data_IF_074420642929
#
_entry.id   IF_074420642929
#
_cell.length_a   1.000
_cell.length_b   1.000
_cell.length_c   1.000
_cell.angle_alpha   90.00
_cell.angle_beta   90.00
_cell.angle_gamma   90.00
#
_symmetry.space_group_name_H-M   'P 1'
#
loop_
_entity.id
_entity.type
_entity.pdbx_description
1 polymer ?
#
# COMPACT_ATOMS: atom_id res chain seq x y z
N UNK A 1 -27.60 -11.56 -12.46
CA UNK A 1 -27.70 -11.10 -11.51
C UNK A 1 -27.10 -10.15 -11.10
N UNK A 2 -27.07 -9.50 -11.57
CA UNK A 2 -26.32 -8.79 -11.33
C UNK A 2 -26.11 -8.50 -10.06
N UNK A 3 -26.39 -9.56 -9.18
CA UNK A 3 -25.86 -9.33 -8.05
C UNK A 3 -24.72 -8.56 -7.84
N UNK A 4 -24.09 -9.25 -8.01
CA UNK A 4 -22.73 -8.16 -7.89
C UNK A 4 -22.83 -7.46 -7.70
N UNK A 5 -23.40 -6.72 -8.38
CA UNK A 5 -23.11 -5.31 -8.00
C UNK A 5 -23.16 -4.85 -6.62
N UNK A 6 -24.16 -4.75 -5.92
CA UNK A 6 -24.17 -3.71 -4.99
C UNK A 6 -22.92 -3.57 -3.89
N UNK A 7 -22.55 -4.65 -4.12
CA UNK A 7 -21.00 -5.32 -3.18
C UNK A 7 -20.20 -3.95 -3.42
N UNK A 8 -19.62 -3.55 -4.67
CA UNK A 8 -19.03 -2.78 -4.70
C UNK A 8 -19.33 -1.73 -4.74
N UNK A 9 -20.38 -1.70 -4.80
CA UNK A 9 -21.01 0.22 -4.38
C UNK A 9 -20.88 0.00 -2.69
N UNK A 10 -21.69 -0.71 -2.09
CA UNK A 10 -21.62 -0.37 -0.66
C UNK A 10 -20.20 0.02 -0.07
N UNK A 11 -19.44 -0.64 -0.29
CA UNK A 11 -18.17 -0.75 0.46
C UNK A 11 -17.18 0.60 0.47
N UNK A 12 -16.60 1.04 1.44
CA UNK A 12 -15.31 1.55 1.00
C UNK A 12 -14.37 0.82 0.97
N UNK A 13 -14.29 -0.38 0.97
CA UNK A 13 -13.30 -1.25 1.27
C UNK A 13 -13.11 -1.75 -0.32
N UNK A 14 -12.11 -2.18 -0.68
CA UNK A 14 -11.98 -3.29 -1.90
C UNK A 14 -12.13 -4.55 -1.63
N UNK A 15 -12.92 -5.10 -2.79
CA UNK A 15 -13.73 -6.35 -2.90
C UNK A 15 -12.31 -7.27 -2.77
N UNK A 16 -12.59 -8.11 -1.54
CA UNK A 16 -11.93 -9.62 -1.54
C UNK A 16 -10.79 -10.57 -2.57
N UNK A 17 -9.89 -10.64 -2.46
CA UNK A 17 -9.21 -11.10 -3.87
C UNK A 17 -9.53 -12.63 -4.06
N UNK A 18 -10.12 -13.10 -5.27
CA UNK A 18 -10.24 -14.65 -5.25
C UNK A 18 -8.91 -15.16 -5.11
N UNK A 19 -9.78 -16.55 -4.15
CA UNK A 19 -8.55 -17.23 -4.10
C UNK A 19 -7.55 -17.81 -5.13
N UNK A 20 -7.00 -17.88 -6.66
CA UNK A 20 -6.34 -17.76 -7.40
C UNK A 20 -5.21 -16.56 -6.91
N UNK A 21 -5.80 -15.30 -7.21
CA UNK A 21 -5.15 -14.25 -6.76
C UNK A 21 -4.73 -14.01 -5.12
N UNK A 22 -5.43 -14.68 -4.70
CA UNK A 22 -4.99 -14.61 -3.20
C UNK A 22 -3.53 -15.30 -2.92
N UNK A 23 -3.20 -16.70 -3.70
CA UNK A 23 -2.44 -17.53 -3.79
C UNK A 23 -1.22 -16.50 -4.52
N UNK A 24 -1.78 -16.04 -5.38
CA UNK A 24 -0.72 -15.22 -6.01
C UNK A 24 0.15 -14.45 -5.40
N UNK A 25 -0.57 -13.70 -4.34
CA UNK A 25 -0.04 -12.43 -3.53
C UNK A 25 0.56 -13.22 -2.62
N UNK A 26 0.27 -14.27 -2.19
CA UNK A 26 1.03 -15.29 -0.97
C UNK A 26 2.85 -15.52 -1.78
N UNK A 27 2.37 -16.11 -2.79
CA UNK A 27 3.67 -15.99 -3.48
C UNK A 27 4.88 -15.48 -3.45
N UNK A 28 4.24 -13.80 -4.38
CA UNK A 28 4.50 -12.54 -4.12
C UNK A 28 5.38 -12.15 -2.83
N UNK A 29 4.95 -12.08 -1.77
CA UNK A 29 4.89 -12.11 -0.27
C UNK A 29 6.37 -12.60 0.09
N UNK A 30 6.32 -14.00 -0.23
CA UNK A 30 7.45 -14.62 -0.35
C UNK A 30 8.72 -14.56 -0.62
N UNK A 31 8.49 -14.31 -2.03
CA UNK A 31 9.51 -13.65 -2.83
C UNK A 31 9.91 -12.23 -2.35
N UNK A 32 8.78 -11.09 -1.96
CA UNK A 32 9.34 -9.89 -1.18
C UNK A 32 10.73 -10.50 0.45
N UNK A 33 10.00 -11.27 0.94
CA UNK A 33 10.59 -11.53 1.83
C UNK A 33 11.89 -11.82 2.10
N UNK A 34 12.03 -12.36 0.85
CA UNK A 34 13.68 -12.97 0.41
C UNK A 34 14.38 -12.15 -0.01
N UNK A 35 13.93 -11.27 -1.00
CA UNK A 35 14.33 -10.06 -1.42
C UNK A 35 14.99 -9.21 -0.26
N UNK A 36 13.81 -9.09 0.66
CA UNK A 36 14.14 -8.05 2.10
C UNK A 36 15.23 -8.54 2.40
N UNK A 37 15.12 -10.13 2.79
CA UNK A 37 16.46 -10.51 3.55
C UNK A 37 17.61 -10.16 2.90
N UNK A 38 17.95 -9.78 1.49
CA UNK A 38 19.03 -9.79 1.29
C UNK A 38 19.38 -7.99 1.04
N UNK A 39 18.59 -7.40 1.84
CA UNK A 39 18.36 -5.73 2.04
C UNK A 39 18.17 -4.99 0.95
N UNK A 40 17.74 -6.13 -0.47
CA UNK A 40 17.79 -5.37 -1.45
C UNK A 40 16.47 -4.49 -1.28
N UNK A 41 16.43 -3.22 -0.10
CA UNK A 41 14.90 -2.48 0.04
C UNK A 41 14.01 -2.14 -0.95
N UNK A 42 14.72 -0.99 -2.00
CA UNK A 42 13.97 -0.55 -3.00
C UNK A 42 13.18 -1.60 -3.84
N UNK A 43 13.97 -2.98 -4.51
CA UNK A 43 12.99 -4.19 -5.26
C UNK A 43 11.95 -4.92 -4.36
N UNK A 44 12.63 -4.69 -3.05
CA UNK A 44 11.24 -5.32 -1.66
C UNK A 44 10.03 -4.86 -1.64
N UNK A 45 10.53 -3.16 -1.86
CA UNK A 45 9.31 -2.68 -1.69
C UNK A 45 8.15 -2.75 -2.71
N UNK A 46 9.14 -2.52 -4.06
CA UNK A 46 7.93 -2.66 -5.32
C UNK A 46 7.09 -4.30 -5.20
N UNK A 47 8.07 -4.85 -4.94
CA UNK A 47 6.94 -6.43 -4.83
C UNK A 47 6.53 -6.51 -3.75
N UNK A 48 6.55 -5.64 -2.35
CA UNK A 48 5.56 -5.82 -1.64
C UNK A 48 3.93 -4.76 -1.78
N UNK A 49 4.20 -3.99 -2.13
CA UNK A 49 3.61 -3.05 -3.35
C UNK A 49 2.09 -3.48 -3.66
N UNK A 50 2.73 -4.65 -4.81
CA UNK A 50 1.85 -5.50 -5.43
C UNK A 50 0.84 -6.43 -4.33
N UNK A 51 1.43 -6.75 -2.92
CA UNK A 51 0.82 -7.49 -2.17
C UNK A 51 -0.28 -6.68 -1.53
N UNK A 52 0.32 -5.34 -1.49
CA UNK A 52 -0.52 -4.36 -0.62
C UNK A 52 -2.04 -4.37 -1.37
N UNK A 53 -1.76 -3.91 -2.80
CA UNK A 53 -2.72 -2.80 -3.81
C UNK A 53 -3.18 -4.22 -3.59
N UNK A 54 -3.04 -5.29 -3.98
CA UNK A 54 -4.02 -6.85 -4.26
C UNK A 54 -4.66 -7.54 -3.09
N UNK A 55 -4.36 -6.63 -1.94
CA UNK A 55 -4.77 -7.51 -0.50
C UNK A 55 -4.67 -5.87 0.48
N UNK A 56 -5.69 -4.77 0.60
CA UNK A 56 -5.11 -3.71 1.34
C UNK A 56 -5.54 -4.22 2.86
N UNK A 57 -6.26 -5.34 2.74
CA UNK A 57 -7.08 -5.48 4.20
C UNK A 57 -5.92 -6.32 4.89
N UNK A 58 -4.98 -7.03 4.04
CA UNK A 58 -3.86 -8.12 4.74
C UNK A 58 -2.96 -7.41 5.54
N UNK A 59 -2.96 -7.51 6.66
CA UNK A 59 -1.99 -7.07 7.65
C UNK A 59 -0.60 -7.11 7.47
N UNK A 60 -0.13 -8.44 7.43
CA UNK A 60 1.13 -8.86 6.94
C UNK A 60 1.76 -8.11 6.00
N UNK A 61 0.88 -7.75 5.42
CA UNK A 61 1.57 -7.65 3.90
C UNK A 61 1.66 -6.04 3.98
N UNK A 62 0.94 -5.27 4.69
CA UNK A 62 0.90 -3.64 5.02
C UNK A 62 2.40 -3.64 6.45
N UNK A 63 2.14 -4.78 6.88
CA UNK A 63 3.46 -4.57 8.13
C UNK A 63 4.92 -4.85 7.43
N UNK A 64 4.68 -5.78 6.25
CA UNK A 64 6.23 -6.39 6.35
C UNK A 64 6.76 -5.15 4.93
N UNK A 65 5.63 -4.38 4.36
CA UNK A 65 5.58 -3.13 3.45
C UNK A 65 6.44 -1.77 4.17
N UNK A 66 5.88 -1.76 5.76
CA UNK A 66 6.50 -0.78 6.22
C UNK A 66 7.89 -0.88 6.58
N UNK A 67 7.78 -2.34 7.58
CA UNK A 67 9.29 -2.90 8.28
C UNK A 67 9.76 -2.62 6.98
N UNK A 68 9.44 -2.68 6.09
CA UNK A 68 10.72 -2.75 4.67
C UNK A 68 11.91 -1.56 4.51
N UNK A 69 10.30 -0.53 4.31
CA UNK A 69 10.65 1.59 4.27
C UNK A 69 11.70 1.32 5.66
N UNK A 70 10.70 1.38 6.75
CA UNK A 70 11.82 1.71 7.84
C UNK A 70 12.89 1.41 7.88
N UNK A 71 13.47 -0.06 7.62
CA UNK A 71 14.86 0.04 7.41
C UNK A 71 15.33 0.41 6.38
N UNK A 72 14.90 0.38 5.14
CA UNK A 72 15.62 1.39 3.90
C UNK A 72 15.92 2.78 4.27
N UNK A 73 15.46 3.33 5.16
CA UNK A 73 15.70 4.58 5.77
C UNK A 73 16.30 4.73 7.39
N UNK A 74 16.81 3.48 7.71
CA UNK A 74 17.84 3.16 8.93
C UNK A 74 16.52 3.91 10.22
N UNK A 75 15.25 3.90 10.30
CA UNK A 75 13.90 4.37 11.12
C UNK A 75 14.66 5.86 11.67
N UNK A 76 15.21 6.18 10.40
CA UNK A 76 15.18 7.71 10.52
C UNK A 76 13.87 8.88 11.04
N UNK A 77 12.99 8.77 11.01
CA UNK A 77 11.58 8.83 11.40
C UNK A 77 11.05 9.75 10.29
N UNK A 78 11.99 10.05 9.08
CA UNK A 78 11.78 11.55 8.17
C UNK A 78 11.55 10.76 6.94
N UNK A 79 12.12 9.61 6.69
CA UNK A 79 11.55 9.06 5.04
C UNK A 79 12.97 9.83 4.37
N UNK A 80 12.39 9.70 2.78
CA UNK A 80 13.45 10.50 1.98
C UNK A 80 13.98 11.58 2.27
N UNK A 81 15.18 12.25 2.10
CA UNK A 81 15.68 13.58 2.19
C UNK A 81 14.86 14.31 1.28
N UNK A 82 14.81 15.43 1.62
CA UNK A 82 13.51 16.20 0.71
C UNK A 82 12.40 15.56 -0.27
N UNK A 83 11.73 14.72 0.40
CA UNK A 83 11.18 14.15 0.26
C UNK A 83 9.55 14.99 -0.15
N UNK A 84 9.30 15.90 0.81
CA UNK A 84 8.53 16.61 0.92
C UNK A 84 8.13 16.93 -0.44
N UNK A 85 8.88 17.50 -1.33
CA UNK A 85 9.04 18.27 -2.47
C UNK A 85 7.81 16.90 -3.45
N UNK A 86 8.08 15.74 -3.31
CA UNK A 86 7.58 14.93 -4.36
C UNK A 86 5.96 14.33 -3.76
N UNK A 87 6.11 14.12 -1.87
CA UNK A 87 4.66 13.72 -1.23
C UNK A 87 3.79 14.86 -0.85
N UNK A 88 3.79 15.73 -1.25
CA UNK A 88 3.07 17.01 -1.45
C UNK A 88 2.18 16.75 -2.54
N UNK A 89 2.16 16.23 -4.41
CA UNK A 89 1.66 16.27 -5.38
C UNK A 89 0.71 14.62 -4.67
N UNK A 90 1.30 13.72 -4.08
CA UNK A 90 1.15 12.25 -3.95
C UNK A 90 -0.22 12.42 -2.90
N UNK A 91 0.35 13.64 -2.01
CA UNK A 91 -0.90 13.43 -1.11
C UNK A 91 -2.32 13.99 -1.74
N UNK A 92 -2.11 15.25 -1.97
CA UNK A 92 -3.10 15.42 -3.31
C UNK A 92 -4.03 14.45 -4.04
N UNK A 93 -2.98 13.56 -4.98
CA UNK A 93 -3.68 12.51 -5.52
C UNK A 93 -4.21 11.67 -4.97
N UNK A 94 -3.94 11.25 -3.57
CA UNK A 94 -4.01 10.19 -2.65
C UNK A 94 -5.95 10.80 -2.33
N UNK A 95 -5.61 11.80 -1.83
CA UNK A 95 -7.22 12.80 -1.60
C UNK A 95 -8.13 12.74 -2.49
N UNK A 96 -7.66 12.88 -4.22
CA UNK A 96 -8.62 12.93 -5.49
C UNK A 96 -9.17 11.44 -5.12
N UNK A 97 -8.28 10.84 -5.37
CA UNK A 97 -8.71 9.17 -4.82
C UNK A 97 -9.59 8.97 -4.56
N UNK A 98 -9.31 9.17 -3.10
CA UNK A 98 -10.34 8.79 -2.01
C UNK A 98 -11.87 9.48 -2.15
N UNK A 99 -11.66 10.76 -2.65
CA UNK A 99 -12.67 11.45 -2.95
C UNK A 99 -13.95 10.76 -4.46
N UNK A 100 -13.12 10.09 -5.14
CA UNK A 100 -13.68 9.59 -6.13
C UNK A 100 -13.85 8.06 -6.01
N UNK A 101 -13.65 7.54 -4.91
CA UNK A 101 -13.48 6.46 -4.93
C UNK A 101 -13.14 5.30 -5.28
N UNK A 102 -11.88 5.54 -5.87
CA UNK A 102 -10.87 4.60 -7.04
C UNK A 102 -10.19 4.05 -5.91
N UNK A 103 -10.29 2.92 -5.52
CA UNK A 103 -9.73 2.24 -4.36
C UNK A 103 -8.38 1.61 -4.79
N UNK A 104 -8.26 1.10 -5.98
CA UNK A 104 -6.89 0.85 -6.74
C UNK A 104 -6.04 2.19 -6.52
N UNK A 105 -6.49 2.88 -7.05
CA UNK A 105 -5.70 4.05 -7.14
C UNK A 105 -5.04 5.09 -5.46
N UNK A 106 -6.04 4.01 -4.78
CA UNK A 106 -5.86 5.54 -3.17
C UNK A 106 -4.93 4.37 -2.96
N UNK A 107 -5.02 2.98 -2.94
CA UNK A 107 -3.70 1.96 -2.25
C UNK A 107 -2.46 1.82 -3.26
N UNK A 108 -2.10 2.12 -4.47
CA UNK A 108 -1.27 2.47 -5.42
C UNK A 108 -0.25 3.70 -4.95
N UNK A 109 -1.28 5.15 -4.87
CA UNK A 109 -1.13 6.60 -4.51
C UNK A 109 -0.22 6.96 -3.01
N UNK A 110 -1.46 5.62 -2.39
CA UNK A 110 -0.64 5.44 -0.87
C UNK A 110 0.24 4.69 -0.40
N UNK A 111 0.81 3.78 -1.51
CA UNK A 111 1.91 3.07 -1.23
C UNK A 111 2.92 3.78 -1.88
N UNK A 112 3.18 4.46 -3.26
CA UNK A 112 4.24 5.13 -3.40
C UNK A 112 4.45 6.31 -2.49
N UNK A 113 3.77 7.00 -1.93
CA UNK A 113 3.74 8.08 -0.62
C UNK A 113 4.90 7.52 0.22
N UNK A 114 4.29 6.41 0.88
CA UNK A 114 4.85 5.85 1.78
C UNK A 114 6.29 5.34 1.51
N UNK A 115 6.21 5.07 0.34
CA UNK A 115 8.13 4.63 -0.12
C UNK A 115 8.45 5.76 0.34
N UNK A 116 7.95 7.06 0.07
CA UNK A 116 9.05 8.09 0.30
C UNK A 116 8.99 8.63 2.07
N UNK A 117 7.77 8.50 2.76
CA UNK A 117 7.77 8.37 4.15
C UNK A 117 7.25 7.88 4.57
N UNK A 118 7.65 6.46 5.38
CA UNK A 118 7.05 5.05 5.67
C UNK A 118 5.78 5.72 7.08
N UNK A 119 6.39 7.34 7.84
CA UNK A 119 5.56 8.13 8.55
C UNK A 119 4.98 8.65 8.77
N UNK A 120 4.85 8.89 7.81
CA UNK A 120 3.09 10.17 7.23
C UNK A 120 1.86 9.74 7.67
N UNK A 121 1.76 10.06 9.13
CA UNK A 121 0.62 10.09 9.79
C UNK A 121 -0.71 10.01 8.67
N UNK A 122 -0.35 11.60 8.31
CA UNK A 122 -1.85 12.02 7.10
C UNK A 122 -2.22 10.29 6.13
N UNK A 123 -0.75 10.15 5.38
CA UNK A 123 -1.22 8.71 4.57
C UNK A 123 -1.84 7.73 5.37
N UNK A 124 -0.70 7.13 6.64
CA UNK A 124 -1.33 6.27 7.19
C UNK A 124 -2.83 6.28 7.64
N UNK A 125 -3.31 7.52 7.93
CA UNK A 125 -4.16 7.72 8.33
C UNK A 125 -5.55 7.65 7.25
N UNK A 126 -5.25 7.78 6.02
CA UNK A 126 -6.00 8.13 5.56
C UNK A 126 -6.01 6.76 4.50
N UNK A 127 -5.08 5.85 4.51
CA UNK A 127 -5.16 4.51 3.91
C UNK A 127 -5.82 3.68 4.72
N UNK A 128 -5.93 3.68 6.29
CA UNK A 128 -6.34 2.90 7.58
C UNK A 128 -7.90 3.20 7.69
N UNK A 129 -8.30 4.44 7.14
CA UNK A 129 -10.14 5.15 6.62
C UNK A 129 -10.57 4.46 5.66
N UNK A 130 -9.48 4.05 4.45
CA UNK A 130 -10.13 3.46 3.20
C UNK A 130 -10.14 2.15 3.78
N UNK A 131 -9.96 1.35 4.07
CA UNK A 131 -10.26 -0.19 4.46
C UNK A 131 -11.01 -0.25 5.60
N UNK A 132 -11.77 0.84 6.11
CA UNK A 132 -12.77 0.64 7.15
C UNK A 132 -14.47 0.64 5.96
#
# INVERSE_FOLDING_TARGET
>A
MASETPAQTAGNVPPEPSPAKRKRLKECFEYGNRIAAQENFDYAADVYTECVVGEPGNALYVQAFLTNLKKKYNNNKRGKGLGFLKLAPLKAALRKAIHAKDWVNVFKTGAEALKINPWDTGVLTALSEACD
#
